data_IF_867508702925
#
_entry.id   IF_867508702925
#
_cell.length_a   1.000
_cell.length_b   1.000
_cell.length_c   1.000
_cell.angle_alpha   90.00
_cell.angle_beta   90.00
_cell.angle_gamma   90.00
#
_symmetry.space_group_name_H-M   'P 1'
#
loop_
_entity.id
_entity.type
_entity.pdbx_description
1 polymer ?
#
# COMPACT_ATOMS: atom_id res chain seq x y z
N UNK A 1 -8.86 -24.72 -1.21
CA UNK A 1 -8.56 -23.71 0.26
C UNK A 1 -9.62 -22.45 -0.68
N UNK A 2 -9.90 -22.00 0.55
CA UNK A 2 -10.98 -20.36 0.03
C UNK A 2 -10.29 -19.42 -0.73
N UNK A 3 -10.26 -18.47 -1.30
CA UNK A 3 -10.14 -17.69 -2.32
C UNK A 3 -10.73 -16.42 -1.20
N UNK A 4 -9.88 -15.54 -0.83
CA UNK A 4 -10.36 -14.04 -0.38
C UNK A 4 -10.15 -13.11 -1.52
N UNK A 5 -11.30 -12.54 -1.75
CA UNK A 5 -11.45 -11.37 -2.47
C UNK A 5 -11.51 -10.14 -1.75
N UNK A 6 -11.90 -9.80 -0.80
CA UNK A 6 -11.93 -8.97 0.24
C UNK A 6 -11.31 -8.58 1.77
N UNK A 7 -10.65 -7.97 1.98
CA UNK A 7 -9.89 -7.86 3.14
C UNK A 7 -9.96 -6.59 3.79
N UNK A 8 -10.54 -6.66 4.97
CA UNK A 8 -10.49 -5.45 5.62
C UNK A 8 -9.55 -5.29 6.88
N UNK A 9 -8.23 -4.66 6.81
CA UNK A 9 -7.62 -4.79 7.90
C UNK A 9 -7.56 -3.20 8.77
N UNK A 10 -8.58 -2.57 8.59
CA UNK A 10 -8.76 -0.81 9.15
C UNK A 10 -8.53 -1.37 10.75
N UNK A 11 -8.36 -0.33 11.19
CA UNK A 11 -7.81 -0.10 12.41
C UNK A 11 -7.09 -0.86 12.87
N UNK A 12 -6.16 -1.40 12.59
CA UNK A 12 -5.01 -2.47 13.48
C UNK A 12 -3.42 -1.88 13.56
N UNK A 13 -3.78 -0.96 13.64
CA UNK A 13 -2.40 -0.18 14.24
C UNK A 13 -0.81 -0.11 13.47
N UNK A 14 -1.48 -0.82 11.88
CA UNK A 14 -0.70 -1.40 11.33
C UNK A 14 0.65 -0.05 10.95
N UNK A 15 1.68 0.15 10.96
CA UNK A 15 2.54 1.14 10.62
C UNK A 15 3.34 0.77 9.68
N UNK A 16 3.43 -0.58 9.30
CA UNK A 16 4.38 -1.16 8.17
C UNK A 16 3.78 -1.71 7.22
N UNK A 17 3.89 -1.27 5.58
CA UNK A 17 3.42 -2.43 4.10
C UNK A 17 4.11 -3.47 4.40
N UNK A 18 5.33 -4.08 4.92
CA UNK A 18 6.54 -5.17 5.16
C UNK A 18 5.94 -6.18 4.38
N UNK A 19 4.14 -6.78 5.40
CA UNK A 19 3.61 -7.68 5.41
C UNK A 19 2.58 -8.02 3.96
N UNK A 20 2.46 -7.00 3.41
CA UNK A 20 1.57 -7.23 2.22
C UNK A 20 1.58 -7.78 1.20
N UNK A 21 3.45 -7.89 0.83
CA UNK A 21 3.73 -8.96 -0.21
C UNK A 21 3.63 -10.07 -0.20
N UNK A 22 3.18 -11.05 1.75
CA UNK A 22 2.50 -12.29 1.41
C UNK A 22 1.18 -12.10 0.96
N UNK A 23 0.48 -11.30 0.30
CA UNK A 23 -0.76 -11.03 -0.27
C UNK A 23 -1.00 -11.14 -1.34
N UNK A 24 0.38 -11.28 -2.01
CA UNK A 24 0.87 -11.00 -3.44
C UNK A 24 -0.09 -12.32 -4.34
N UNK A 25 0.39 -13.26 -3.47
CA UNK A 25 -0.09 -14.72 -4.49
C UNK A 25 -1.38 -15.06 -4.53
N UNK A 26 -2.22 -14.16 -3.69
CA UNK A 26 -4.04 -13.88 -3.42
C UNK A 26 -4.26 -13.63 -4.43
N UNK A 27 -6.01 -13.74 -4.71
CA UNK A 27 -7.01 -13.28 -6.15
C UNK A 27 -7.77 -11.99 -4.89
N UNK A 28 -6.77 -11.35 -3.89
CA UNK A 28 -7.74 -10.30 -3.77
C UNK A 28 -7.40 -9.00 -4.74
N UNK A 29 -8.79 -8.49 -4.62
CA UNK A 29 -9.77 -7.42 -5.40
C UNK A 29 -9.22 -6.23 -4.77
N UNK A 30 -9.71 -6.08 -3.64
CA UNK A 30 -10.05 -5.11 -2.18
C UNK A 30 -9.39 -5.42 -0.88
N UNK A 31 -8.85 -4.16 -0.51
CA UNK A 31 -7.70 -4.26 0.84
C UNK A 31 -8.65 -2.71 1.14
N UNK A 32 -8.59 -2.85 2.58
CA UNK A 32 -8.72 -1.34 3.30
C UNK A 32 -7.61 -1.48 4.44
N UNK A 33 -6.99 -0.78 4.60
CA UNK A 33 -6.56 -0.01 5.60
C UNK A 33 -6.81 0.97 6.06
N UNK A 34 -7.36 2.03 6.11
CA UNK A 34 -7.87 3.15 6.43
C UNK A 34 -7.60 2.89 7.90
N UNK A 35 -7.44 3.94 8.64
CA UNK A 35 -7.18 4.34 10.25
C UNK A 35 -6.48 3.63 10.66
N UNK A 36 -5.23 3.08 9.96
CA UNK A 36 -3.71 3.02 10.15
C UNK A 36 -2.66 3.76 10.38
N UNK A 37 -1.53 3.84 10.82
CA UNK A 37 -0.71 4.45 10.93
C UNK A 37 0.21 4.44 9.19
N UNK A 38 0.12 3.61 8.99
CA UNK A 38 0.79 3.21 6.88
C UNK A 38 -0.05 4.26 6.56
N UNK A 39 -1.44 4.93 6.99
CA UNK A 39 -2.02 5.42 5.84
C UNK A 39 -1.50 6.92 5.66
N UNK A 40 -0.70 7.40 6.54
CA UNK A 40 -0.14 8.64 6.49
C UNK A 40 1.32 8.84 6.25
N UNK A 41 1.44 7.61 5.59
CA UNK A 41 3.15 7.25 4.66
C UNK A 41 2.92 8.22 3.04
N UNK A 42 4.27 8.62 2.75
CA UNK A 42 4.39 9.16 1.39
C UNK A 42 3.91 8.27 0.72
N UNK A 43 3.60 8.25 -0.82
CA UNK A 43 3.22 7.79 -1.37
C UNK A 43 2.28 6.30 -0.96
N UNK A 44 1.62 6.17 -0.20
CA UNK A 44 0.93 5.45 0.37
C UNK A 44 0.18 4.12 -0.40
N UNK A 45 -0.71 4.74 -1.57
CA UNK A 45 -1.37 3.99 -2.77
C UNK A 45 -0.25 3.42 -3.17
N UNK A 46 0.37 4.05 -4.28
CA UNK A 46 1.63 3.78 -4.72
C UNK A 46 2.39 2.46 -4.37
N UNK A 47 3.11 2.47 -2.87
CA UNK A 47 3.05 1.54 -2.17
C UNK A 47 2.67 0.18 -2.24
N UNK A 48 1.23 -0.13 -1.72
CA UNK A 48 0.47 -0.51 -1.57
C UNK A 48 0.51 -1.30 -2.93
N UNK A 49 -0.06 -0.48 -4.06
CA UNK A 49 -0.49 -1.19 -5.60
C UNK A 49 1.04 -1.55 -6.00
N UNK A 50 2.23 -1.10 -5.65
CA UNK A 50 3.54 -2.01 -5.73
C UNK A 50 3.15 -3.14 -5.37
N UNK A 51 2.97 -3.22 -3.98
CA UNK A 51 3.04 -4.83 -3.40
C UNK A 51 1.79 -5.23 -3.96
N UNK A 52 0.55 -4.72 -4.26
CA UNK A 52 -0.49 -5.85 -4.42
C UNK A 52 -0.91 -5.16 -5.91
N UNK A 53 0.09 -6.02 -7.12
CA UNK A 53 -0.13 -5.28 -8.60
C UNK A 53 -1.73 -5.53 -9.06
N UNK A 54 -2.36 -6.86 -8.46
CA UNK A 54 -3.65 -7.61 -9.01
C UNK A 54 -4.55 -6.71 -7.97
N UNK A 55 -4.67 -5.82 -7.03
CA UNK A 55 -5.50 -4.80 -6.50
C UNK A 55 -6.26 -4.11 -7.21
N UNK A 56 -7.77 -4.36 -7.42
CA UNK A 56 -8.70 -3.11 -7.98
C UNK A 56 -9.29 -1.89 -7.13
N UNK A 57 -8.90 -2.41 -5.86
CA UNK A 57 -9.66 -1.10 -5.20
C UNK A 57 -8.41 -1.19 -3.31
N UNK A 58 -8.25 -0.18 -2.77
CA UNK A 58 -7.95 0.17 -1.90
C UNK A 58 -8.37 1.41 -1.10
N UNK A 59 -9.05 1.20 -0.23
CA UNK A 59 -10.41 2.14 1.14
C UNK A 59 -11.06 2.53 0.55
N UNK A 60 -11.68 1.62 -0.80
CA UNK A 60 -13.07 1.86 -1.16
C UNK A 60 -12.60 2.95 -2.29
N UNK A 61 -11.18 3.30 -2.75
CA UNK A 61 -10.83 4.15 -3.95
C UNK A 61 -10.49 2.72 -5.31
N UNK A 62 -11.09 3.52 -6.43
CA UNK A 62 -10.20 2.50 -7.34
C UNK A 62 -8.68 2.39 -7.32
N UNK A 63 -8.22 1.36 -8.40
CA UNK A 63 -6.82 1.88 -8.18
C UNK A 63 -7.03 2.96 -9.81
N UNK A 64 -5.97 4.11 -9.45
CA UNK A 64 -6.00 5.23 -10.42
C UNK A 64 -4.33 4.69 -11.12
N UNK A 65 -4.90 5.64 -12.67
CA UNK A 65 -3.33 5.68 -13.14
C UNK A 65 -2.20 5.82 -13.01
N UNK A 66 -2.49 6.55 -11.94
CA UNK A 66 -1.10 7.50 -11.31
C UNK A 66 -0.21 6.34 -9.64
N UNK A 67 -1.19 6.02 -9.50
CA UNK A 67 -1.05 4.61 -8.70
C UNK A 67 0.05 3.53 -8.98
N UNK A 68 0.00 3.36 -10.78
CA UNK A 68 1.12 2.49 -11.58
C UNK A 68 2.12 2.85 -11.67
N UNK A 69 2.28 4.54 -11.23
CA UNK A 69 3.55 4.97 -12.01
C UNK A 69 4.32 4.53 -10.30
N UNK A 70 6.23 4.06 -10.61
CA UNK A 70 7.18 3.71 -9.94
C UNK A 70 7.16 5.13 -8.78
N UNK A 71 6.81 5.08 -7.70
CA UNK A 71 7.09 5.91 -6.41
C UNK A 71 8.14 6.52 -6.94
N UNK A 72 8.18 8.05 -7.27
CA UNK A 72 9.13 9.14 -6.96
C UNK A 72 10.01 8.80 -5.96
N UNK A 73 11.35 8.05 -6.41
CA UNK A 73 12.19 8.04 -5.49
C UNK A 73 12.62 9.79 -5.14
N UNK A 74 12.14 9.99 -3.56
CA UNK A 74 12.50 11.24 -3.47
C UNK A 74 13.85 11.09 -3.19
N UNK A 75 15.14 11.90 -3.84
CA UNK A 75 16.09 11.81 -4.22
C UNK A 75 16.57 12.61 -2.97
N UNK A 76 15.90 13.10 -1.77
CA UNK A 76 16.28 13.44 -0.50
C UNK A 76 17.22 12.68 0.55
N UNK A 77 17.24 11.00 0.40
CA UNK A 77 18.19 10.54 0.86
C UNK A 77 19.33 10.50 1.57
N UNK A 78 19.93 11.56 0.82
CA UNK A 78 21.12 12.08 1.82
C UNK A 78 21.84 13.63 1.42
N UNK A 79 21.25 14.44 2.66
CA UNK A 79 21.55 15.45 2.65
C UNK A 79 21.63 15.56 4.56
N UNK A 80 22.43 15.21 4.87
CA UNK A 80 23.00 15.27 5.59
C UNK A 80 23.84 16.58 5.82
N UNK A 81 23.35 17.84 6.51
CA UNK A 81 23.89 18.83 6.92
C UNK A 81 25.02 18.82 8.26
N UNK A 82 26.10 18.59 7.86
CA UNK A 82 26.80 18.91 9.92
C UNK A 82 27.03 20.04 9.83
N UNK A 83 26.57 20.39 10.47
CA UNK A 83 27.00 21.99 11.24
C UNK A 83 27.93 22.16 12.71
#
# INVERSE_FOLDING_TARGET
IPQIQHLSLAENHIETLTGLSSLQGTLLESLMLKRNLCEFHQNYRKRVFSCLPNLKMLDGILKLPEDSSPPETNIFSNICVVS
#
